data_IF_837974023296
#
_entry.id   IF_837974023296
#
_cell.length_a   1.000
_cell.length_b   1.000
_cell.length_c   1.000
_cell.angle_alpha   90.00
_cell.angle_beta   90.00
_cell.angle_gamma   90.00
#
_symmetry.space_group_name_H-M   'P 1'
#
loop_
_entity.id
_entity.type
_entity.pdbx_description
1 polymer ?
#
# COMPACT_ATOMS: atom_id res chain seq x y z
N UNK A 1 -26.49 4.03 14.15
CA UNK A 1 -25.79 2.91 12.96
C UNK A 1 -25.49 1.97 13.45
N UNK A 2 -24.77 1.57 14.73
CA UNK A 2 -23.94 0.76 15.73
C UNK A 2 -24.72 -0.79 15.79
N UNK A 3 -25.61 -0.89 15.67
CA UNK A 3 -26.98 -1.73 15.72
C UNK A 3 -26.96 -2.83 14.13
N UNK A 4 -26.68 -2.22 13.17
CA UNK A 4 -26.38 -2.65 11.92
C UNK A 4 -25.29 -3.78 11.72
N UNK A 5 -24.14 -3.48 13.37
CA UNK A 5 -23.01 -4.38 13.22
C UNK A 5 -23.44 -5.50 14.65
N UNK A 6 -23.63 -4.68 15.43
CA UNK A 6 -23.89 -5.10 17.35
C UNK A 6 -25.75 -5.02 17.38
N UNK A 7 -26.09 -6.77 17.32
CA UNK A 7 -27.15 -6.81 17.98
C UNK A 7 -27.65 -6.59 19.55
N UNK A 8 -27.19 -6.80 20.37
CA UNK A 8 -27.16 -7.10 22.11
C UNK A 8 -26.94 -5.55 21.99
N UNK A 9 -27.76 -5.15 23.49
CA UNK A 9 -28.08 -3.69 23.86
C UNK A 9 -26.89 -3.74 25.17
N UNK A 10 -26.34 -4.00 25.48
CA UNK A 10 -25.15 -4.42 26.78
C UNK A 10 -23.91 -3.77 25.60
N UNK A 11 -24.02 -4.56 24.56
CA UNK A 11 -23.11 -4.38 23.96
C UNK A 11 -22.69 -2.66 23.57
N UNK A 12 -23.97 -2.37 22.63
CA UNK A 12 -24.61 -1.09 22.45
C UNK A 12 -24.33 -0.12 23.20
N UNK A 13 -24.26 -0.29 24.16
CA UNK A 13 -24.25 0.71 25.89
C UNK A 13 -23.00 1.20 25.82
N UNK A 14 -22.52 -0.13 25.97
CA UNK A 14 -20.97 0.04 25.92
C UNK A 14 -20.19 0.63 25.07
N UNK A 15 -20.44 0.51 23.90
CA UNK A 15 -19.37 1.47 22.74
C UNK A 15 -20.08 2.88 23.23
N UNK A 16 -21.27 3.07 22.85
CA UNK A 16 -21.98 4.50 23.71
C UNK A 16 -20.97 4.71 24.75
N UNK A 17 -21.00 4.15 25.44
CA UNK A 17 -20.40 4.69 27.17
C UNK A 17 -19.31 5.55 26.83
N UNK A 18 -18.28 5.14 25.92
CA UNK A 18 -16.86 5.48 25.68
C UNK A 18 -16.68 6.94 25.30
N UNK A 19 -15.49 7.41 25.63
CA UNK A 19 -15.01 8.60 25.38
C UNK A 19 -15.09 9.03 23.79
N UNK A 20 -15.50 7.81 22.70
CA UNK A 20 -15.58 8.24 21.39
C UNK A 20 -16.97 7.61 21.44
N UNK A 21 -17.96 6.89 21.70
CA UNK A 21 -19.36 6.84 21.95
C UNK A 21 -20.46 7.71 20.93
N UNK A 22 -19.67 8.82 20.87
CA UNK A 22 -20.62 9.88 20.07
C UNK A 22 -20.23 9.74 18.47
N UNK A 23 -18.86 9.61 18.16
CA UNK A 23 -18.24 9.22 16.77
C UNK A 23 -18.38 7.88 16.77
N UNK A 24 -18.45 6.75 17.34
CA UNK A 24 -18.44 5.23 16.84
C UNK A 24 -19.66 5.42 16.22
N UNK A 25 -20.71 6.48 16.24
CA UNK A 25 -22.10 5.62 14.82
C UNK A 25 -21.21 6.23 13.58
N UNK A 26 -21.05 7.30 13.52
CA UNK A 26 -20.63 8.35 12.11
C UNK A 26 -19.66 7.32 11.83
N UNK A 27 -18.43 6.65 12.50
CA UNK A 27 -17.28 5.67 11.68
C UNK A 27 -18.53 4.22 11.02
N UNK A 28 -19.07 4.06 12.13
CA UNK A 28 -19.81 2.52 11.39
C UNK A 28 -21.18 3.19 10.29
N UNK A 29 -21.45 4.51 10.26
CA UNK A 29 -21.76 5.04 8.90
C UNK A 29 -20.80 4.63 8.05
N UNK A 30 -19.45 5.49 8.32
CA UNK A 30 -18.56 5.42 7.33
C UNK A 30 -18.13 3.70 6.32
N UNK A 31 -17.98 3.26 7.48
CA UNK A 31 -17.82 1.74 6.98
C UNK A 31 -18.31 1.13 6.44
N UNK A 32 -20.27 1.66 6.72
CA UNK A 32 -21.17 0.61 5.86
C UNK A 32 -21.23 1.25 4.41
N UNK A 33 -20.88 3.13 4.07
CA UNK A 33 -21.12 3.67 3.07
C UNK A 33 -19.97 3.40 2.03
N UNK A 34 -18.55 2.62 2.86
CA UNK A 34 -17.19 2.62 2.13
C UNK A 34 -17.40 0.77 1.63
N UNK A 35 -18.24 0.34 1.71
CA UNK A 35 -18.58 -0.95 1.62
C UNK A 35 -18.01 -2.22 2.36
N UNK A 36 -17.57 -1.55 3.93
CA UNK A 36 -16.48 -2.70 4.24
C UNK A 36 -17.18 -4.01 4.31
N UNK A 37 -16.86 -5.34 4.55
CA UNK A 37 -17.13 -6.56 5.25
C UNK A 37 -17.76 -6.19 6.37
N UNK A 38 -18.58 -6.81 7.02
CA UNK A 38 -19.55 -6.59 8.01
C UNK A 38 -18.44 -7.41 9.16
N UNK A 39 -17.74 -8.50 9.17
CA UNK A 39 -16.59 -8.85 9.82
C UNK A 39 -15.53 -7.86 10.12
N UNK A 40 -14.77 -7.27 8.98
CA UNK A 40 -13.93 -6.31 9.55
C UNK A 40 -14.55 -4.98 9.71
N UNK A 41 -15.68 -4.78 9.81
CA UNK A 41 -16.30 -3.65 10.28
C UNK A 41 -16.41 -4.03 11.71
N UNK A 42 -17.03 -4.54 12.09
CA UNK A 42 -17.01 -5.20 13.52
C UNK A 42 -15.36 -5.17 14.55
N UNK A 43 -14.49 -5.77 13.65
CA UNK A 43 -13.21 -5.65 14.14
C UNK A 43 -13.04 -4.07 14.78
N UNK A 44 -12.79 -3.42 13.76
CA UNK A 44 -12.60 -1.85 13.83
C UNK A 44 -13.46 -1.32 15.43
N UNK A 45 -14.39 -1.40 15.04
CA UNK A 45 -15.23 -0.84 15.83
C UNK A 45 -15.35 -1.31 17.33
N UNK A 46 -15.16 -2.73 17.39
CA UNK A 46 -14.63 -3.11 18.69
C UNK A 46 -13.55 -2.41 19.57
N UNK A 47 -12.18 -2.53 18.70
CA UNK A 47 -11.12 -2.04 18.67
C UNK A 47 -10.99 -0.30 19.26
N UNK A 48 -12.07 0.25 18.58
CA UNK A 48 -12.50 1.91 18.85
C UNK A 48 -12.98 2.17 20.05
N UNK A 49 -13.99 1.10 20.63
CA UNK A 49 -14.54 1.06 21.58
C UNK A 49 -13.89 1.13 22.96
N UNK A 50 -12.89 -0.63 22.67
CA UNK A 50 -11.78 -0.77 23.57
C UNK A 50 -10.83 0.92 23.80
N UNK A 51 -10.58 1.55 22.77
CA UNK A 51 -9.73 2.81 22.92
C UNK A 51 -10.89 3.36 23.53
N UNK A 52 -11.75 3.60 23.15
CA UNK A 52 -12.96 5.04 23.61
C UNK A 52 -12.67 4.78 25.36
N UNK A 53 -12.82 3.70 25.85
CA UNK A 53 -12.60 3.15 26.91
C UNK A 53 -11.29 4.10 28.10
N UNK A 54 -10.26 4.07 27.56
CA UNK A 54 -9.56 4.85 27.79
C UNK A 54 -9.22 6.33 27.26
N UNK A 55 -10.07 6.67 26.93
CA UNK A 55 -10.35 8.37 26.16
C UNK A 55 -11.72 9.40 27.31
N UNK A 56 -11.25 10.52 26.91
CA UNK A 56 -12.42 11.38 27.70
C UNK A 56 -13.05 11.65 26.35
N UNK A 57 -14.56 11.79 26.42
CA UNK A 57 -15.28 12.55 25.75
C UNK A 57 -14.94 14.03 25.63
N UNK A 58 -14.10 14.83 26.36
CA UNK A 58 -14.45 16.20 26.49
C UNK A 58 -12.84 16.70 25.92
N UNK A 59 -11.99 16.01 25.97
CA UNK A 59 -10.66 16.23 25.85
C UNK A 59 -9.97 15.76 24.54
N UNK A 60 -9.16 16.30 23.44
CA UNK A 60 -8.81 15.78 22.64
C UNK A 60 -7.47 14.66 22.40
N UNK A 61 -7.90 13.89 21.56
CA UNK A 61 -6.82 12.58 21.50
C UNK A 61 -5.68 13.56 21.13
N UNK A 62 -4.71 13.03 22.24
CA UNK A 62 -3.49 12.76 22.52
C UNK A 62 -2.33 12.14 21.58
N UNK A 63 -1.06 11.99 21.40
CA UNK A 63 -0.60 10.90 20.66
C UNK A 63 0.01 10.25 21.69
N UNK A 64 0.72 10.99 22.91
CA UNK A 64 0.88 10.13 23.83
C UNK A 64 -0.62 9.21 24.58
N UNK A 65 -1.48 9.18 24.82
CA UNK A 65 -2.53 8.77 24.70
C UNK A 65 -2.51 7.26 23.70
N UNK A 66 -2.71 7.62 22.42
CA UNK A 66 -2.24 6.57 21.33
C UNK A 66 -1.24 5.91 21.78
N UNK A 67 -0.21 6.20 21.55
CA UNK A 67 1.04 4.97 22.02
C UNK A 67 1.14 4.70 23.18
N UNK A 68 0.53 5.17 24.96
CA UNK A 68 0.36 4.37 25.74
C UNK A 68 -0.91 3.09 25.33
N UNK A 69 -1.69 3.49 24.87
CA UNK A 69 -3.01 2.31 24.38
C UNK A 69 -2.04 1.28 23.55
N UNK A 70 -1.29 2.02 22.11
CA UNK A 70 -0.86 0.66 21.89
C UNK A 70 0.37 0.01 22.34
N UNK A 71 0.79 0.54 22.81
CA UNK A 71 2.23 0.08 23.74
C UNK A 71 1.63 -1.22 24.45
N UNK A 72 0.22 -1.00 25.18
CA UNK A 72 -0.18 -1.88 26.07
C UNK A 72 -0.99 -3.00 25.26
N UNK A 73 -1.00 -3.01 24.48
CA UNK A 73 -1.22 -4.02 22.95
C UNK A 73 -0.32 -5.67 23.30
N UNK A 74 -0.69 -6.71 23.72
CA UNK A 74 0.15 -7.42 23.72
C UNK A 74 1.03 -8.35 22.83
N UNK A 75 0.61 -8.21 21.59
CA UNK A 75 0.92 -8.74 20.57
C UNK A 75 1.47 -7.96 19.37
N UNK A 76 2.14 -8.20 18.47
CA UNK A 76 2.75 -7.28 17.42
C UNK A 76 1.55 -6.96 16.55
N UNK A 77 0.70 -8.26 16.50
CA UNK A 77 -0.80 -8.03 15.66
C UNK A 77 -1.60 -6.91 16.03
N UNK A 78 -1.94 -7.14 16.89
CA UNK A 78 -3.20 -6.28 18.14
C UNK A 78 -2.36 -4.61 17.89
N UNK A 79 -1.41 -4.87 18.13
CA UNK A 79 -0.77 -3.37 17.85
C UNK A 79 -0.96 -2.88 16.42
N UNK A 80 -0.38 -3.52 15.36
CA UNK A 80 -0.51 -2.98 14.11
C UNK A 80 -2.09 -2.79 14.07
N UNK A 81 -3.17 -3.40 14.02
CA UNK A 81 -4.62 -3.71 14.06
C UNK A 81 -5.36 -2.63 14.93
N UNK A 82 -4.25 -2.08 15.82
CA UNK A 82 -5.18 -1.08 16.85
C UNK A 82 -4.53 0.17 15.89
N UNK A 83 -3.14 0.71 16.20
CA UNK A 83 -3.09 1.52 14.85
C UNK A 83 -3.66 1.61 14.03
N UNK A 84 -4.09 0.45 13.02
CA UNK A 84 -4.72 0.95 12.08
C UNK A 84 -6.12 1.34 11.98
N UNK A 85 -6.65 0.61 13.22
CA UNK A 85 -7.95 1.59 13.52
C UNK A 85 -8.51 2.75 14.20
N UNK A 86 -7.23 3.44 14.71
CA UNK A 86 -7.31 4.57 15.58
C UNK A 86 -6.94 5.52 13.95
N UNK A 87 -6.00 5.31 13.21
CA UNK A 87 -5.65 6.01 11.90
C UNK A 87 -6.73 6.20 10.82
N UNK A 88 -7.78 5.19 10.87
CA UNK A 88 -9.58 5.57 10.33
C UNK A 88 -10.29 5.86 10.62
N UNK A 89 -10.24 6.17 12.13
CA UNK A 89 -10.90 7.06 13.12
C UNK A 89 -10.40 8.80 13.11
N UNK A 90 -9.04 9.06 12.93
CA UNK A 90 -8.26 9.92 13.00
C UNK A 90 -8.84 10.37 11.60
N UNK A 91 -8.72 9.74 10.46
CA UNK A 91 -9.37 10.27 8.82
C UNK A 91 -10.93 10.82 9.76
N UNK A 92 -11.53 9.88 9.82
CA UNK A 92 -13.19 10.44 10.03
C UNK A 92 -13.76 11.51 10.77
N UNK A 93 -12.78 11.35 11.85
CA UNK A 93 -13.29 12.34 13.01
C UNK A 93 -11.88 13.30 13.38
N UNK A 94 -11.40 14.21 12.29
CA UNK A 94 -10.17 14.94 12.82
C UNK A 94 -10.07 15.49 13.92
N UNK A 95 -11.62 16.15 14.19
CA UNK A 95 -11.72 16.99 15.21
C UNK A 95 -11.24 16.51 16.84
N UNK A 96 -11.58 15.65 16.59
CA UNK A 96 -11.59 14.48 18.28
C UNK A 96 -9.69 14.46 18.44
N UNK A 97 -8.85 14.87 17.10
CA UNK A 97 -7.62 13.96 17.29
C UNK A 97 -6.84 15.89 17.82
N UNK A 98 -5.56 15.31 18.38
CA UNK A 98 -5.06 16.50 18.41
C UNK A 98 -4.11 17.04 16.76
N UNK A 99 -4.44 18.16 16.35
CA UNK A 99 -3.73 18.15 15.20
C UNK A 99 -2.51 17.44 15.43
N UNK A 100 -1.74 17.22 14.70
CA UNK A 100 -0.33 16.83 14.31
C UNK A 100 -0.12 17.19 13.14
N UNK A 101 0.97 19.01 13.43
CA UNK A 101 1.99 19.19 12.46
C UNK A 101 2.70 18.09 12.25
N UNK A 102 2.52 17.19 11.72
CA UNK A 102 3.09 16.20 10.53
C UNK A 102 4.64 16.53 10.49
N UNK A 103 6.09 16.72 10.29
CA UNK A 103 6.96 17.50 9.98
C UNK A 103 7.47 16.83 8.63
N UNK A 104 7.23 17.59 7.54
CA UNK A 104 7.48 17.09 6.17
C UNK A 104 7.99 16.24 5.99
N UNK A 105 7.54 15.16 5.16
CA UNK A 105 8.56 13.81 4.80
C UNK A 105 9.67 14.55 4.09
N UNK A 106 10.88 14.78 4.23
CA UNK A 106 11.89 15.20 3.21
C UNK A 106 11.86 14.48 1.72
N UNK A 107 11.13 13.07 1.81
CA UNK A 107 11.09 12.77 0.22
C UNK A 107 9.24 13.08 -0.36
N UNK A 108 8.71 13.84 0.19
CA UNK A 108 7.11 14.22 -0.04
C UNK A 108 7.27 14.37 -1.93
N UNK A 109 8.24 15.74 -2.08
CA UNK A 109 8.05 16.25 -3.24
C UNK A 109 8.35 14.87 -4.08
N UNK A 110 9.37 14.45 -4.05
CA UNK A 110 9.81 12.73 -4.50
C UNK A 110 8.89 11.82 -4.86
N UNK A 111 7.96 11.54 -4.10
CA UNK A 111 6.71 10.64 -3.60
C UNK A 111 5.28 11.09 -4.26
N UNK A 112 5.49 12.37 -4.30
CA UNK A 112 4.28 13.42 -5.24
C UNK A 112 4.93 13.20 -6.54
N UNK A 113 5.79 13.14 -7.52
CA UNK A 113 6.19 13.21 -8.01
C UNK A 113 5.74 12.09 -9.08
N UNK A 114 6.41 10.72 -8.22
CA UNK A 114 6.31 9.34 -8.56
C UNK A 114 4.90 9.36 -8.45
N UNK A 115 3.94 9.49 -7.33
CA UNK A 115 2.36 9.88 -7.52
C UNK A 115 1.78 10.12 -8.99
N UNK A 116 2.20 11.25 -9.55
CA UNK A 116 1.91 11.79 -10.55
C UNK A 116 2.79 11.01 -12.06
N UNK A 117 3.52 10.61 -11.78
CA UNK A 117 4.22 9.60 -12.86
C UNK A 117 3.05 8.48 -12.82
N UNK A 118 2.73 7.42 -11.92
CA UNK A 118 1.96 6.49 -11.69
C UNK A 118 0.79 6.87 -12.26
N UNK A 119 0.35 8.11 -12.43
CA UNK A 119 -0.97 8.65 -12.87
C UNK A 119 -1.11 8.54 -14.12
N UNK A 120 -0.34 9.86 -14.56
CA UNK A 120 -0.41 10.77 -15.96
C UNK A 120 0.32 9.33 -16.93
N UNK A 121 1.81 8.84 -16.84
CA UNK A 121 2.49 8.22 -17.79
C UNK A 121 2.49 6.62 -17.42
N UNK A 122 1.74 5.87 -16.21
CA UNK A 122 1.31 4.64 -16.03
C UNK A 122 -0.26 4.36 -16.25
N UNK A 123 -1.11 5.43 -15.81
CA UNK A 123 -2.41 4.58 -15.84
C UNK A 123 -3.06 4.36 -14.64
N UNK A 124 -2.37 4.26 -13.11
CA UNK A 124 -2.55 3.51 -12.65
C UNK A 124 -3.70 3.70 -11.54
N UNK A 125 -4.66 3.07 -11.26
CA UNK A 125 -5.60 3.00 -10.46
C UNK A 125 -5.20 3.73 -9.36
N UNK A 126 -5.65 4.30 -8.42
CA UNK A 126 -5.51 4.85 -7.19
C UNK A 126 -4.98 3.60 -5.80
N UNK A 127 -6.11 2.96 -6.04
CA UNK A 127 -5.35 2.08 -4.39
C UNK A 127 -4.36 0.99 -5.07
N UNK A 128 -3.63 0.79 -5.91
CA UNK A 128 -2.37 0.74 -6.92
C UNK A 128 -1.20 1.44 -6.45
N UNK A 129 -1.99 2.53 -7.28
CA UNK A 129 -0.74 3.91 -6.89
C UNK A 129 -0.15 4.18 -4.76
N UNK A 130 -1.08 3.68 -4.15
CA UNK A 130 -0.99 3.63 -2.73
C UNK A 130 0.29 2.94 -2.07
N UNK A 131 -0.36 1.64 -2.73
CA UNK A 131 0.79 0.70 -2.75
C UNK A 131 2.80 0.99 -3.30
N UNK A 132 2.53 1.11 -4.55
CA UNK A 132 3.77 1.58 -5.01
C UNK A 132 4.09 2.87 -4.31
N UNK A 133 3.46 4.14 -3.72
CA UNK A 133 4.02 5.22 -2.92
C UNK A 133 4.39 4.11 -1.35
N UNK A 134 4.21 3.46 -1.13
CA UNK A 134 4.05 3.30 0.38
C UNK A 134 5.42 2.29 0.24
N UNK A 135 6.21 1.14 -0.83
CA UNK A 135 7.07 1.04 -0.97
C UNK A 135 8.11 1.56 -1.28
N UNK A 136 8.04 2.82 -2.23
CA UNK A 136 8.79 3.72 -2.56
C UNK A 136 9.42 4.44 -1.11
N UNK A 137 8.68 4.50 -0.55
CA UNK A 137 8.59 5.30 1.27
C UNK A 137 9.70 4.73 1.97
N UNK A 138 9.21 2.79 1.95
CA UNK A 138 10.17 2.38 2.52
C UNK A 138 11.95 2.00 1.95
N UNK A 139 11.79 1.98 0.71
CA UNK A 139 12.73 2.14 0.13
C UNK A 139 14.19 3.07 0.44
N UNK A 140 12.94 4.66 0.67
CA UNK A 140 13.49 5.74 0.61
C UNK A 140 14.36 6.19 2.73
N UNK A 141 13.48 5.14 3.40
CA UNK A 141 14.07 5.05 4.87
C UNK A 141 14.78 4.34 4.91
N UNK A 142 14.99 3.22 4.19
CA UNK A 142 16.07 2.62 4.27
C UNK A 142 17.45 2.81 3.98
N UNK A 143 17.75 3.52 2.71
CA UNK A 143 18.64 4.32 2.17
C UNK A 143 19.22 5.21 3.72
N UNK A 144 18.22 6.42 3.75
CA UNK A 144 18.47 7.46 4.36
C UNK A 144 19.18 6.44 5.65
N UNK A 145 18.76 6.13 6.26
CA UNK A 145 19.66 4.98 7.21
C UNK A 145 20.75 4.50 7.59
N UNK A 146 21.50 4.13 5.81
CA UNK A 146 22.62 3.48 5.51
C UNK A 146 23.34 4.56 4.64
N UNK A 147 22.70 5.17 3.82
CA UNK A 147 23.48 6.00 3.41
C UNK A 147 22.89 7.39 3.19
N UNK A 148 22.98 7.79 4.61
CA UNK A 148 22.36 9.05 4.99
C UNK A 148 22.99 10.49 4.52
N UNK A 149 24.16 10.60 3.91
CA UNK A 149 25.07 11.70 3.40
C UNK A 149 24.75 11.57 2.35
N UNK A 150 24.27 10.38 1.52
CA UNK A 150 24.61 9.95 -0.07
C UNK A 150 23.61 10.40 -0.98
N UNK A 151 23.53 11.07 -2.00
CA UNK A 151 22.54 11.60 -2.87
C UNK A 151 22.04 10.53 -3.63
N UNK A 152 20.84 10.13 -3.91
CA UNK A 152 19.97 9.08 -4.91
C UNK A 152 20.59 8.72 -5.99
N UNK A 153 21.60 9.60 -6.58
CA UNK A 153 22.14 9.25 -7.55
C UNK A 153 23.64 8.65 -7.21
N UNK A 154 24.08 8.16 -6.22
CA UNK A 154 25.18 7.58 -6.10
C UNK A 154 24.55 5.99 -5.75
N UNK A 155 23.37 5.82 -5.68
CA UNK A 155 23.41 4.51 -5.56
C UNK A 155 23.47 3.46 -6.74
N UNK A 156 24.03 2.72 -6.49
CA UNK A 156 24.59 1.51 -7.34
C UNK A 156 23.87 0.02 -6.84
N UNK A 157 24.29 -0.77 -8.02
CA UNK A 157 23.43 -2.28 -8.50
C UNK A 157 23.42 -2.86 -6.90
N UNK A 158 24.37 -2.77 -6.63
CA UNK A 158 25.39 -3.37 -4.75
C UNK A 158 24.38 -2.85 -3.77
N UNK A 159 23.95 -1.65 -3.79
CA UNK A 159 23.07 -1.30 -2.48
C UNK A 159 21.58 -1.62 -3.09
N UNK A 160 21.10 -1.98 -4.65
CA UNK A 160 19.98 -2.37 -4.65
C UNK A 160 19.56 -4.14 -4.23
N UNK A 161 20.46 -4.61 -4.51
CA UNK A 161 20.47 -5.81 -4.06
C UNK A 161 20.38 -5.94 -2.64
N UNK A 162 21.47 -5.49 -1.34
CA UNK A 162 21.32 -5.57 -0.25
C UNK A 162 19.71 -4.84 0.34
N UNK A 163 19.68 -3.67 -0.72
CA UNK A 163 18.22 -3.23 -0.17
C UNK A 163 16.93 -4.57 -0.03
N UNK A 164 17.30 -4.84 -1.18
CA UNK A 164 16.05 -6.00 -1.61
C UNK A 164 16.30 -7.30 -0.97
N UNK A 165 17.20 -8.21 -0.65
CA UNK A 165 17.39 -8.82 0.39
C UNK A 165 17.02 -8.77 1.69
N UNK A 166 17.17 -7.02 2.26
CA UNK A 166 16.21 -6.77 3.25
C UNK A 166 14.90 -6.47 3.54
N UNK A 167 14.73 -6.12 1.87
CA UNK A 167 12.88 -5.73 2.17
C UNK A 167 12.15 -7.33 1.80
N UNK A 168 12.90 -7.85 1.42
CA UNK A 168 12.59 -9.29 0.94
C UNK A 168 12.68 -10.43 2.27
N UNK A 169 13.40 -10.05 3.32
CA UNK A 169 13.67 -10.58 4.81
C UNK A 169 12.22 -10.32 5.45
N UNK A 170 11.68 -8.91 5.17
CA UNK A 170 10.46 -8.95 6.34
C UNK A 170 9.11 -9.29 5.94
N UNK A 171 9.00 -10.21 5.13
CA UNK A 171 7.78 -11.01 4.52
C UNK A 171 8.32 -12.69 4.13
N UNK A 172 7.05 -13.41 4.81
CA UNK A 172 7.32 -15.00 4.78
C UNK A 172 6.49 -14.88 3.48
N UNK A 173 5.75 -13.95 3.22
CA UNK A 173 4.85 -14.73 2.23
C UNK A 173 5.48 -14.24 0.38
N UNK A 174 5.31 -15.02 -0.54
CA UNK A 174 6.13 -15.37 -1.96
C UNK A 174 5.51 -13.84 -2.65
N UNK A 175 3.90 -14.05 -2.37
CA UNK A 175 3.40 -12.50 -3.01
C UNK A 175 4.14 -11.95 -2.77
N UNK A 176 4.04 -11.22 -1.69
CA UNK A 176 4.43 -10.09 -1.15
C UNK A 176 5.89 -9.49 -1.18
N UNK A 177 6.60 -10.80 -1.34
CA UNK A 177 8.23 -10.86 -1.65
C UNK A 177 8.45 -10.14 -3.13
N UNK A 178 7.25 -11.02 -4.36
CA UNK A 178 6.89 -10.87 -5.52
C UNK A 178 6.23 -8.94 -6.16
N UNK A 179 5.10 -8.70 -5.26
CA UNK A 179 4.76 -7.44 -4.96
C UNK A 179 5.84 -6.35 -5.13
N UNK A 180 6.57 -7.07 -4.04
CA UNK A 180 7.95 -5.92 -3.44
C UNK A 180 8.96 -5.79 -4.41
N UNK A 181 9.09 -6.65 -4.81
CA UNK A 181 10.22 -6.92 -6.32
C UNK A 181 9.85 -5.74 -7.18
N UNK A 182 8.47 -6.05 -7.26
CA UNK A 182 7.74 -5.50 -8.50
C UNK A 182 7.66 -3.39 -8.45
N UNK A 183 7.55 -3.66 -7.23
CA UNK A 183 7.55 -2.24 -7.03
C UNK A 183 8.58 -1.32 -6.90
N UNK A 184 9.85 -2.00 -6.58
CA UNK A 184 11.06 -1.27 -6.43
C UNK A 184 11.27 -1.48 -7.64
N UNK A 185 11.31 -2.13 -8.67
CA UNK A 185 11.87 -1.96 -10.20
C UNK A 185 11.03 -0.69 -10.80
N UNK A 186 9.85 -1.04 -10.96
CA UNK A 186 9.30 0.16 -11.21
C UNK A 186 9.13 1.89 -10.35
N UNK A 187 10.20 2.31 -9.23
CA UNK A 187 10.56 3.24 -8.72
C UNK A 187 11.80 3.43 -9.02
N UNK A 188 12.71 2.72 -9.10
CA UNK A 188 13.80 2.45 -9.72
C UNK A 188 13.84 3.34 -11.59
N UNK A 189 12.83 2.32 -11.98
CA UNK A 189 12.60 3.09 -13.07
C UNK A 189 11.89 4.52 -13.61
N UNK A 190 11.35 4.59 -12.67
CA UNK A 190 11.09 6.59 -12.41
C UNK A 190 12.10 7.37 -12.18
N UNK A 191 13.35 6.78 -11.07
CA UNK A 191 14.47 7.27 -10.61
C UNK A 191 15.33 7.82 -12.21
N UNK A 192 15.26 6.98 -13.08
CA UNK A 192 15.90 6.54 -14.08
C UNK A 192 15.21 7.70 -14.88
N UNK A 193 13.87 7.55 -15.40
CA UNK A 193 13.26 8.22 -16.33
C UNK A 193 13.51 10.51 -15.58
N UNK A 194 13.43 10.02 -14.31
CA UNK A 194 13.32 11.70 -13.42
C UNK A 194 14.70 12.49 -13.88
N UNK A 195 16.01 11.52 -14.47
CA UNK A 195 16.96 11.77 -14.35
C UNK A 195 17.48 11.97 -13.10
N UNK A 196 17.19 11.27 -12.03
CA UNK A 196 17.86 11.32 -10.37
C UNK A 196 19.01 10.25 -10.74
N UNK A 197 18.99 9.31 -11.59
CA UNK A 197 20.03 8.38 -11.56
C UNK A 197 20.25 7.81 -12.61
N UNK A 198 21.87 7.91 -12.94
CA UNK A 198 21.54 7.84 -14.24
C UNK A 198 21.66 5.96 -14.87
N UNK A 199 21.97 5.48 -13.88
CA UNK A 199 22.32 3.90 -14.16
C UNK A 199 20.40 3.48 -14.14
N UNK A 200 20.37 2.13 -14.94
CA UNK A 200 18.79 1.42 -14.97
C UNK A 200 19.31 0.57 -13.83
N UNK A 201 19.10 0.67 -12.77
CA UNK A 201 19.01 -0.04 -11.61
C UNK A 201 17.68 -1.28 -11.53
N UNK A 202 16.97 -1.03 -12.19
CA UNK A 202 15.74 -1.90 -11.86
C UNK A 202 16.48 -3.33 -12.84
N UNK A 203 17.49 -3.56 -13.33
CA UNK A 203 17.93 -4.75 -13.51
C UNK A 203 18.53 -5.28 -12.48
N UNK A 204 19.11 -4.51 -11.63
CA UNK A 204 19.57 -5.32 -10.37
C UNK A 204 18.41 -5.78 -9.79
N UNK A 205 17.30 -5.56 -9.45
CA UNK A 205 16.12 -6.34 -8.66
C UNK A 205 16.18 -7.51 -9.24
N UNK A 206 16.36 -8.94 -8.16
CA UNK A 206 16.34 -9.99 -8.61
C UNK A 206 14.95 -10.79 -8.79
N UNK A 207 14.67 -10.89 -9.74
CA UNK A 207 13.06 -11.49 -10.01
C UNK A 207 12.59 -12.51 -8.80
N UNK A 208 12.02 -12.79 -8.03
CA UNK A 208 10.73 -13.54 -7.45
C UNK A 208 10.34 -14.42 -8.11
N UNK A 209 10.76 -16.08 -8.11
CA UNK A 209 10.08 -16.98 -8.96
C UNK A 209 8.37 -16.90 -7.78
N UNK A 210 7.59 -16.71 -8.53
CA UNK A 210 6.04 -17.28 -7.75
C UNK A 210 5.73 -18.41 -8.58
N UNK A 211 5.52 -19.55 -8.45
CA UNK A 211 5.14 -20.71 -9.19
C UNK A 211 3.84 -20.73 -9.23
N UNK A 212 2.93 -20.44 -10.33
CA UNK A 212 1.66 -20.50 -10.47
C UNK A 212 1.65 -21.54 -10.10
N UNK A 213 0.52 -22.08 -9.18
CA UNK A 213 -0.35 -23.45 -8.34
C UNK A 213 0.63 -23.82 -7.52
N UNK A 214 1.64 -23.18 -6.78
CA UNK A 214 1.81 -23.68 -5.66
C UNK A 214 1.08 -23.29 -4.28
N UNK A 215 -0.20 -22.54 -4.38
CA UNK A 215 -0.93 -22.65 -3.95
C UNK A 215 -2.87 -23.19 -4.39
N UNK A 216 -2.91 -24.37 -4.40
CA UNK A 216 -4.13 -24.94 -5.49
C UNK A 216 -5.49 -24.41 -4.23
N UNK A 217 -5.99 -23.66 -4.65
CA UNK A 217 -7.56 -23.40 -4.22
C UNK A 217 -7.87 -24.65 -3.41
N UNK A 218 -7.78 -24.75 -1.88
CA UNK A 218 -8.59 -25.62 -1.38
C UNK A 218 -10.14 -26.15 -1.66
N UNK A 219 -10.75 -25.64 -2.72
CA UNK A 219 -11.99 -26.11 -3.10
C UNK A 219 -12.41 -26.58 -4.53
N UNK A 220 -11.33 -27.14 -4.80
CA UNK A 220 -11.31 -27.91 -6.58
C UNK A 220 -11.34 -28.94 -6.26
N UNK A 221 -12.71 -29.52 -5.85
CA UNK A 221 -13.42 -30.92 -5.53
C UNK A 221 -13.54 -31.42 -6.91
N UNK A 222 -12.61 -32.76 -7.27
CA UNK A 222 -12.05 -33.39 -8.17
C UNK A 222 -13.70 -33.39 -9.04
N UNK A 223 -14.72 -33.38 -8.86
CA UNK A 223 -16.16 -33.78 -9.23
C UNK A 223 -16.48 -32.53 -10.40
N UNK A 224 -15.55 -31.58 -10.31
CA UNK A 224 -15.94 -30.33 -11.68
C UNK A 224 -15.10 -30.64 -13.02
N UNK A 225 -13.98 -30.91 -12.51
CA UNK A 225 -12.55 -30.68 -13.69
C UNK A 225 -13.30 -31.86 -14.97
N UNK A 226 -14.36 -32.62 -14.95
CA UNK A 226 -15.01 -33.75 -16.04
C UNK A 226 -15.47 -33.51 -17.03
N UNK A 227 -16.85 -32.62 -16.41
CA UNK A 227 -17.59 -31.82 -17.23
C UNK A 227 -17.65 -30.89 -18.31
N UNK A 228 -16.19 -30.55 -18.37
CA UNK A 228 -15.62 -29.52 -19.20
C UNK A 228 -14.71 -29.53 -20.87
N UNK A 229 -14.80 -30.80 -20.80
CA UNK A 229 -13.63 -31.39 -21.91
C UNK A 229 -14.79 -32.81 -22.78
N UNK A 230 -15.62 -32.14 -23.47
CA UNK A 230 -16.11 -33.19 -24.69
C UNK A 230 -15.19 -32.49 -25.61
N UNK A 231 -14.88 -33.55 -26.12
CA UNK A 231 -13.83 -33.33 -27.72
C UNK A 231 -14.85 -33.08 -29.08
N UNK A 232 -14.73 -32.02 -29.57
CA UNK A 232 -15.36 -31.36 -30.54
C UNK A 232 -14.36 -31.62 -32.14
N UNK A 233 -14.55 -32.92 -32.49
CA UNK A 233 -13.76 -33.23 -34.00
C UNK A 233 -13.02 -31.96 -34.68
N UNK A 234 -11.95 -33.19 -35.27
CA UNK A 234 -10.90 -32.31 -35.81
C UNK A 234 -11.46 -31.31 -37.49
N UNK A 235 -11.10 -29.93 -37.84
CA UNK A 235 -11.12 -29.65 -39.43
C UNK A 235 -9.63 -28.95 -39.32
N UNK A 236 -8.72 -29.59 -40.45
CA UNK A 236 -7.52 -28.79 -40.51
C UNK A 236 -7.52 -27.54 -41.89
N UNK A 237 -7.36 -26.48 -41.27
CA UNK A 237 -6.90 -25.72 -42.02
C UNK A 237 -5.62 -24.98 -42.07
N UNK A 238 -4.72 -24.80 -43.13
CA UNK A 238 -3.53 -24.80 -43.63
C UNK A 238 -2.57 -23.79 -43.27
N UNK A 239 -1.13 -23.81 -43.14
CA UNK A 239 0.06 -23.11 -42.98
C UNK A 239 0.37 -21.83 -43.61
N UNK A 240 -0.04 -20.97 -42.59
CA UNK A 240 0.39 -19.67 -43.43
C UNK A 240 1.63 -19.09 -42.56
N UNK A 241 2.72 -19.00 -43.07
CA UNK A 241 4.11 -18.73 -42.80
C UNK A 241 4.27 -17.28 -42.59
N UNK A 242 5.35 -16.23 -41.95
CA UNK A 242 5.61 -15.19 -42.31
C UNK A 242 4.74 -14.39 -40.64
N UNK A 243 5.21 -13.26 -40.00
CA UNK A 243 6.85 -12.64 -39.82
C UNK A 243 6.69 -11.86 -38.46
N UNK A 244 8.05 -11.74 -37.75
CA UNK A 244 8.34 -11.41 -36.50
C UNK A 244 8.01 -10.55 -36.45
N UNK A 245 7.10 -9.77 -35.22
CA UNK A 245 7.00 -8.43 -34.98
C UNK A 245 7.86 -7.91 -33.92
N UNK A 246 8.69 -7.32 -33.95
CA UNK A 246 9.25 -5.84 -33.81
C UNK A 246 8.45 -5.34 -33.39
N UNK A 247 8.72 -5.46 -31.40
CA UNK A 247 7.75 -4.20 -30.96
C UNK A 247 8.97 -3.65 -30.86
N UNK A 248 9.76 -2.41 -31.43
CA UNK A 248 10.21 -1.10 -31.43
C UNK A 248 9.11 -0.38 -30.19
N UNK A 249 10.02 0.26 -29.23
CA UNK A 249 9.30 0.93 -28.36
C UNK A 249 9.54 2.69 -29.23
N UNK A 250 8.28 3.65 -29.55
CA UNK A 250 8.26 4.79 -29.78
C UNK A 250 9.06 5.44 -28.80
N UNK A 251 10.38 6.23 -28.74
CA UNK A 251 10.84 7.39 -28.42
C UNK A 251 9.69 8.60 -28.31
N UNK A 252 8.84 9.17 -26.94
CA UNK A 252 8.37 9.82 -27.04
C UNK A 252 9.00 11.65 -26.68
N UNK A 253 9.61 11.61 -27.87
CA UNK A 253 10.17 13.25 -27.66
C UNK A 253 9.09 14.15 -28.46
N UNK A 254 8.65 14.72 -27.09
CA UNK A 254 8.29 15.93 -26.88
C UNK A 254 7.33 16.56 -25.38
N UNK A 255 6.89 15.00 -24.66
CA UNK A 255 6.49 15.50 -23.51
C UNK A 255 7.42 15.80 -22.41
N UNK A 256 8.62 15.62 -22.76
CA UNK A 256 9.72 15.60 -21.78
C UNK A 256 10.05 16.82 -21.04
N UNK A 257 9.72 17.89 -21.94
CA UNK A 257 10.55 19.37 -21.71
C UNK A 257 9.36 20.29 -20.61
N UNK A 258 7.94 20.10 -20.40
CA UNK A 258 6.94 20.90 -19.39
C UNK A 258 7.36 20.21 -18.16
N UNK A 259 7.69 18.87 -18.00
CA UNK A 259 7.92 18.33 -16.73
C UNK A 259 9.86 18.59 -16.03
N UNK A 260 10.72 18.52 -16.65
CA UNK A 260 11.08 19.25 -16.14
C UNK A 260 11.80 20.41 -15.70
N UNK A 261 10.90 21.55 -16.34
CA UNK A 261 11.21 23.01 -15.35
C UNK A 261 10.14 22.91 -13.83
N UNK A 262 9.31 22.37 -13.88
CA UNK A 262 8.40 22.47 -12.57
C UNK A 262 9.57 21.30 -11.23
N UNK A 263 10.45 20.75 -11.70
CA UNK A 263 11.38 19.91 -11.00
C UNK A 263 12.43 20.98 -10.59
N UNK A 264 13.12 21.57 -11.35
CA UNK A 264 14.46 22.58 -10.99
C UNK A 264 14.21 23.34 -10.35
N UNK A 265 12.69 23.98 -9.82
CA UNK A 265 12.20 24.79 -8.81
C UNK A 265 12.30 24.35 -7.35
N UNK A 266 12.42 23.08 -7.10
CA UNK A 266 12.21 22.63 -5.71
C UNK A 266 13.70 22.00 -5.26
N UNK A 267 14.69 22.19 -6.08
CA UNK A 267 15.98 22.10 -5.75
C UNK A 267 16.95 22.78 -5.62
N UNK A 268 16.68 24.19 -5.92
CA UNK A 268 18.13 25.28 -5.64
C UNK A 268 17.16 25.82 -4.55
N UNK A 269 17.44 25.84 -3.23
CA UNK A 269 17.60 26.68 -2.20
C UNK A 269 18.14 25.45 -0.60
#
# INVERSE_FOLDING_TARGET
MLERYFKYPRVLHRLRGGGLGDELDCIATYLFENGYRHASAKIYLGRLGRFGGVVSRAKPITQVLIDGFVAGCPTKTSRVAARTAIALARRIVPHRFEIRHREPDPHEPLLTGYSSYLREVRGLAVKTREGQVLAARRLLAWWDRYHASEPLSAMTGIHVLALTGHLMGLSSMDNTRAATGSYMRRFLRFLHWANLNDLDLARSVPRTPCYRLAHLPRQLGWEDSGRRSTPSTLRPQPAAAIRPSSCCWPRPASAARNFAHSFSTIFAG
#
